data_IF_351300467947
#
_entry.id   IF_351300467947
#
_cell.length_a   1.000
_cell.length_b   1.000
_cell.length_c   1.000
_cell.angle_alpha   90.00
_cell.angle_beta   90.00
_cell.angle_gamma   90.00
#
_symmetry.space_group_name_H-M   'P 1'
#
loop_
_entity.id
_entity.type
_entity.pdbx_description
1 polymer ?
#
# COMPACT_ATOMS: atom_id res chain seq x y z
N UNK A 1 99.07 -43.31 24.62
CA UNK A 1 98.55 -44.13 24.54
C UNK A 1 97.34 -44.09 25.07
N UNK A 2 96.41 -44.97 25.11
CA UNK A 2 94.67 -45.17 25.93
C UNK A 2 94.21 -43.65 27.26
N UNK A 3 93.15 -43.76 27.18
CA UNK A 3 92.00 -44.55 26.41
C UNK A 3 90.56 -43.45 27.19
N UNK A 4 89.08 -43.18 26.23
CA UNK A 4 88.00 -42.86 26.16
C UNK A 4 87.28 -43.34 28.07
N UNK A 5 86.74 -42.36 28.69
CA UNK A 5 85.27 -42.91 28.28
C UNK A 5 84.73 -42.48 30.34
N UNK A 6 83.20 -41.58 29.62
CA UNK A 6 82.25 -41.55 30.08
C UNK A 6 81.60 -41.79 31.73
N UNK A 7 80.46 -40.51 31.65
CA UNK A 7 78.96 -40.75 32.75
C UNK A 7 78.65 -39.76 32.86
N UNK A 8 77.78 -38.79 32.69
CA UNK A 8 76.50 -38.71 32.66
C UNK A 8 76.06 -37.93 33.99
N UNK A 9 75.58 -36.82 34.34
CA UNK A 9 74.13 -36.62 33.81
C UNK A 9 73.61 -36.23 35.35
N UNK A 10 73.44 -34.77 36.10
CA UNK A 10 72.95 -34.77 37.32
C UNK A 10 72.45 -32.97 37.42
N UNK A 11 70.86 -33.45 37.36
CA UNK A 11 70.89 -31.82 37.74
C UNK A 11 71.01 -30.88 39.14
N UNK A 12 70.82 -29.49 39.05
CA UNK A 12 69.49 -28.86 39.14
C UNK A 12 70.68 -27.30 39.26
N UNK A 13 70.38 -26.14 38.16
CA UNK A 13 70.34 -24.79 38.21
C UNK A 13 69.53 -23.90 37.45
N UNK A 14 68.32 -24.20 37.94
CA UNK A 14 67.40 -23.23 38.07
C UNK A 14 67.60 -21.85 38.55
N UNK A 15 67.75 -20.48 38.06
CA UNK A 15 67.96 -19.70 38.47
C UNK A 15 68.62 -18.17 37.58
N UNK A 16 67.48 -17.58 37.32
CA UNK A 16 67.73 -16.28 36.72
C UNK A 16 68.83 -15.86 35.93
N UNK A 17 68.25 -15.69 34.21
CA UNK A 17 68.36 -14.61 33.43
C UNK A 17 67.46 -14.32 32.30
N UNK A 18 66.20 -14.30 31.94
CA UNK A 18 64.92 -14.26 31.20
C UNK A 18 64.80 -12.47 31.66
N UNK A 19 65.87 -11.90 31.11
CA UNK A 19 64.93 -10.60 30.62
C UNK A 19 65.00 -10.51 28.97
N UNK A 20 63.64 -9.64 28.41
CA UNK A 20 64.13 -9.27 27.12
C UNK A 20 63.82 -10.53 25.72
N UNK A 21 62.37 -10.94 25.96
CA UNK A 21 61.55 -11.33 24.61
C UNK A 21 59.91 -11.49 24.92
N UNK A 22 59.63 -10.63 26.28
CA UNK A 22 58.74 -10.65 26.64
C UNK A 22 57.46 -9.32 25.82
N UNK A 23 57.85 -8.58 25.47
CA UNK A 23 57.43 -7.54 25.25
C UNK A 23 57.18 -6.92 23.32
N UNK A 24 58.00 -7.85 22.70
CA UNK A 24 57.53 -8.41 21.31
C UNK A 24 56.16 -9.37 20.91
N UNK A 25 56.20 -9.92 21.74
CA UNK A 25 54.83 -10.65 21.62
C UNK A 25 53.47 -10.38 22.07
N UNK A 26 53.15 -9.21 22.68
CA UNK A 26 52.32 -8.38 23.25
C UNK A 26 51.77 -7.50 22.12
N UNK A 27 52.18 -7.43 20.59
CA UNK A 27 51.76 -6.72 19.99
C UNK A 27 50.48 -7.30 18.68
N UNK A 28 50.70 -8.60 18.89
CA UNK A 28 49.80 -9.22 17.79
C UNK A 28 48.16 -9.24 18.82
N UNK A 29 47.14 -8.31 18.13
CA UNK A 29 45.57 -8.20 18.87
C UNK A 29 45.47 -9.42 19.85
N UNK A 30 44.77 -9.20 20.86
CA UNK A 30 44.28 -10.41 21.78
C UNK A 30 42.98 -11.29 20.82
N UNK A 31 43.55 -12.38 20.52
CA UNK A 31 42.48 -13.36 20.06
C UNK A 31 40.85 -13.31 19.89
N UNK A 32 40.72 -12.42 21.18
CA UNK A 32 39.33 -11.36 21.84
C UNK A 32 38.73 -10.70 20.50
N UNK A 33 39.74 -9.75 20.08
CA UNK A 33 39.10 -9.14 19.18
C UNK A 33 38.56 -9.13 17.91
N UNK A 34 39.32 -10.55 17.01
CA UNK A 34 39.07 -10.82 16.28
C UNK A 34 38.01 -11.24 15.59
N UNK A 35 36.46 -10.42 15.10
CA UNK A 35 35.80 -11.01 15.13
C UNK A 35 35.61 -12.21 13.28
N UNK A 36 35.58 -13.39 13.71
CA UNK A 36 35.98 -14.00 12.71
C UNK A 36 34.89 -13.68 11.45
N UNK A 37 35.81 -14.12 10.17
CA UNK A 37 35.03 -13.63 8.68
C UNK A 37 34.91 -14.75 7.98
N UNK A 38 34.24 -14.14 6.90
CA UNK A 38 34.01 -15.38 5.82
C UNK A 38 33.52 -14.81 4.90
N UNK A 39 33.51 -15.59 3.28
CA UNK A 39 33.23 -15.00 2.34
C UNK A 39 31.95 -15.39 1.66
N UNK A 40 31.24 -14.25 0.58
CA UNK A 40 29.94 -14.13 -0.38
C UNK A 40 30.22 -13.39 -1.47
N UNK A 41 29.88 -14.48 -2.09
CA UNK A 41 29.36 -14.57 -3.61
C UNK A 41 27.80 -14.48 -4.35
N UNK A 42 27.21 -13.50 -5.27
CA UNK A 42 26.23 -13.35 -5.42
C UNK A 42 25.71 -13.89 -6.93
N UNK A 43 24.80 -14.85 -7.60
CA UNK A 43 24.17 -14.52 -8.62
C UNK A 43 22.85 -13.84 -8.57
N UNK A 44 22.63 -12.88 -9.04
CA UNK A 44 21.55 -12.46 -9.00
C UNK A 44 20.75 -12.65 -10.80
N UNK A 45 19.11 -12.98 -10.54
CA UNK A 45 18.62 -13.15 -12.30
C UNK A 45 16.93 -12.31 -11.69
N UNK A 46 16.42 -12.06 -12.74
CA UNK A 46 15.66 -11.20 -12.86
C UNK A 46 14.72 -12.38 -13.30
N UNK A 47 13.59 -12.77 -13.06
CA UNK A 47 12.24 -13.59 -13.68
C UNK A 47 11.94 -12.65 -14.67
N UNK A 48 11.72 -11.33 -14.97
CA UNK A 48 10.70 -10.92 -15.80
C UNK A 48 11.18 -12.00 -17.53
N UNK A 49 12.18 -12.57 -17.97
CA UNK A 49 12.33 -13.22 -19.02
C UNK A 49 11.32 -14.61 -18.94
N UNK A 50 11.39 -15.18 -17.71
CA UNK A 50 10.32 -16.88 -17.62
C UNK A 50 9.21 -16.35 -16.68
N UNK A 51 8.52 -15.43 -16.52
CA UNK A 51 7.38 -15.11 -16.10
C UNK A 51 6.56 -15.29 -17.10
N UNK A 52 4.88 -15.34 -16.90
CA UNK A 52 3.82 -16.32 -17.76
C UNK A 52 3.21 -14.59 -18.04
N UNK A 53 3.52 -13.49 -17.39
CA UNK A 53 2.89 -12.16 -17.90
C UNK A 53 2.62 -11.87 -19.75
N UNK A 54 1.38 -11.52 -19.96
CA UNK A 54 1.57 -11.11 -21.25
C UNK A 54 2.30 -9.74 -21.51
N UNK A 55 2.30 -9.33 -20.09
CA UNK A 55 2.78 -7.90 -20.05
C UNK A 55 4.67 -7.46 -21.00
N UNK A 56 4.57 -6.90 -22.09
CA UNK A 56 6.43 -6.84 -22.47
C UNK A 56 7.05 -5.52 -21.58
N UNK A 57 8.14 -6.35 -20.95
CA UNK A 57 9.02 -5.51 -20.44
C UNK A 57 10.74 -4.68 -21.08
N UNK A 58 10.75 -3.36 -20.57
CA UNK A 58 12.09 -3.14 -21.15
C UNK A 58 12.93 -4.23 -21.03
N UNK A 59 14.32 -4.16 -21.52
CA UNK A 59 14.82 -5.24 -21.68
C UNK A 59 16.23 -4.32 -20.38
N UNK A 60 16.26 -3.22 -20.40
CA UNK A 60 16.70 -2.93 -18.78
C UNK A 60 16.16 -2.98 -17.52
N UNK A 61 15.05 -2.84 -17.55
CA UNK A 61 14.00 -3.62 -16.84
C UNK A 61 14.06 -4.95 -16.17
N UNK A 62 15.06 -6.06 -16.69
CA UNK A 62 14.62 -7.27 -16.80
C UNK A 62 15.90 -7.27 -16.52
N UNK A 63 17.51 -6.68 -17.01
CA UNK A 63 18.57 -7.45 -17.13
C UNK A 63 19.03 -6.60 -15.46
N UNK A 64 19.44 -7.68 -14.91
CA UNK A 64 19.38 -8.26 -13.31
C UNK A 64 21.31 -7.63 -13.15
N UNK A 65 21.89 -7.36 -14.61
CA UNK A 65 23.33 -6.69 -14.36
C UNK A 65 23.77 -5.36 -13.81
N UNK A 66 22.22 -4.63 -14.33
CA UNK A 66 22.16 -3.07 -14.21
C UNK A 66 21.49 -2.91 -12.58
N UNK A 67 21.43 -3.83 -11.65
CA UNK A 67 20.42 -3.76 -10.31
C UNK A 67 21.23 -3.48 -9.22
N UNK A 68 20.95 -2.28 -8.77
CA UNK A 68 21.60 -2.23 -7.39
C UNK A 68 21.56 -3.03 -6.60
N UNK A 69 22.56 -3.34 -5.82
CA UNK A 69 22.80 -4.72 -4.40
C UNK A 69 22.83 -4.04 -3.15
N UNK A 70 22.33 -4.28 -1.93
CA UNK A 70 22.00 -3.93 -0.47
C UNK A 70 23.08 -5.75 0.10
N UNK A 71 23.36 -5.36 1.06
CA UNK A 71 23.80 -6.31 1.92
C UNK A 71 23.67 -5.81 3.17
N UNK A 72 22.53 -6.55 3.86
CA UNK A 72 22.06 -5.78 5.28
C UNK A 72 22.20 -6.66 6.21
N UNK A 73 23.09 -6.49 7.43
CA UNK A 73 23.03 -7.35 8.70
C UNK A 73 21.48 -7.35 9.02
N UNK A 74 21.57 -8.42 9.33
CA UNK A 74 19.62 -9.01 10.03
C UNK A 74 20.07 -8.58 11.38
N UNK A 75 21.11 -8.87 11.97
CA UNK A 75 20.99 -7.98 13.74
C UNK A 75 20.49 -6.65 13.49
N UNK A 76 21.66 -5.76 13.29
CA UNK A 76 21.39 -4.68 13.42
C UNK A 76 20.55 -3.75 12.54
N UNK A 77 20.20 -4.64 11.33
CA UNK A 77 19.55 -3.76 10.15
C UNK A 77 20.40 -2.43 9.19
N UNK A 78 21.76 -2.56 9.69
CA UNK A 78 22.49 -1.90 8.61
C UNK A 78 23.10 -2.55 7.64
N UNK A 79 22.97 -1.66 6.78
CA UNK A 79 23.76 -1.83 5.23
C UNK A 79 24.99 -2.15 5.67
N UNK A 80 25.31 -2.82 5.34
CA UNK A 80 26.93 -3.14 5.27
C UNK A 80 27.53 -3.19 4.24
N UNK A 81 27.01 -3.34 3.32
CA UNK A 81 27.60 -2.98 1.42
C UNK A 81 26.65 -2.67 0.45
N UNK A 82 26.92 -1.88 0.09
CA UNK A 82 25.76 -1.06 -1.16
C UNK A 82 26.58 -1.01 -2.65
N UNK A 83 26.35 -1.48 -4.02
CA UNK A 83 26.54 -1.69 -4.72
C UNK A 83 25.99 -1.12 -5.66
N UNK A 84 26.09 0.16 -6.59
CA UNK A 84 25.44 0.90 -7.69
C UNK A 84 24.88 -0.45 -8.89
N UNK A 85 25.66 -1.32 -8.85
CA UNK A 85 24.66 -2.16 -9.70
C UNK A 85 25.24 -3.35 -9.63
N UNK A 86 25.12 -4.82 -9.61
CA UNK A 86 25.23 -6.41 -9.35
C UNK A 86 26.26 -6.48 -10.54
N UNK A 87 26.32 -6.03 -11.79
CA UNK A 87 27.87 -6.03 -12.49
C UNK A 87 29.20 -5.34 -11.36
N UNK A 88 29.27 -4.12 -11.19
CA UNK A 88 30.37 -3.73 -9.87
C UNK A 88 30.32 -4.47 -8.74
N UNK A 89 29.23 -5.59 -8.00
CA UNK A 89 29.48 -6.59 -7.18
C UNK A 89 30.15 -7.42 -7.78
N UNK A 90 30.07 -7.34 -9.14
CA UNK A 90 30.63 -8.79 -9.66
C UNK A 90 32.02 -8.85 -9.85
N UNK A 91 32.78 -7.42 -9.98
CA UNK A 91 34.08 -7.15 -10.16
C UNK A 91 35.04 -7.52 -8.75
N UNK A 92 34.17 -7.15 -7.78
CA UNK A 92 35.07 -7.94 -6.27
C UNK A 92 35.36 -9.42 -6.16
N UNK A 93 34.55 -10.49 -7.25
CA UNK A 93 34.78 -11.67 -7.11
C UNK A 93 34.11 -12.44 -5.89
N UNK A 94 34.50 -12.15 -5.06
CA UNK A 94 34.23 -12.11 -3.17
C UNK A 94 34.21 -11.00 -2.41
N UNK A 95 33.22 -11.13 -1.45
CA UNK A 95 32.67 -9.96 -0.73
C UNK A 95 33.32 -10.17 0.91
N UNK A 96 34.10 -9.96 1.49
CA UNK A 96 34.37 -10.36 2.67
C UNK A 96 33.82 -9.86 3.38
N UNK A 97 33.11 -10.55 4.39
CA UNK A 97 31.55 -10.27 6.13
C UNK A 97 32.19 -11.11 7.20
N UNK A 98 31.79 -10.24 8.41
CA UNK A 98 32.15 -10.96 9.90
C UNK A 98 31.17 -12.45 9.64
N UNK A 99 31.37 -12.61 10.65
CA UNK A 99 30.59 -13.67 10.78
C UNK A 99 28.82 -13.69 11.40
N UNK A 100 27.79 -13.80 10.56
CA UNK A 100 26.55 -13.54 10.80
C UNK A 100 25.43 -13.58 10.32
N UNK A 101 23.96 -13.26 10.26
CA UNK A 101 23.03 -13.51 9.09
C UNK A 101 22.90 -12.17 8.47
N UNK A 102 22.66 -12.31 7.91
CA UNK A 102 22.62 -11.20 6.24
C UNK A 102 21.23 -11.75 5.55
N UNK A 103 20.91 -10.65 5.14
CA UNK A 103 20.06 -10.23 3.57
C UNK A 103 20.72 -9.72 2.94
N UNK A 104 20.73 -10.32 1.42
CA UNK A 104 20.60 -9.49 0.26
C UNK A 104 19.22 -9.12 -0.20
N UNK A 105 19.26 -7.46 -0.94
CA UNK A 105 18.64 -7.31 -1.47
C UNK A 105 18.60 -6.51 -2.86
N UNK A 106 18.39 -6.76 -4.17
CA UNK A 106 18.77 -6.39 -5.51
C UNK A 106 17.12 -6.16 -6.14
N UNK A 107 17.24 -5.19 -6.69
CA UNK A 107 15.80 -4.51 -7.40
C UNK A 107 16.49 -3.66 -8.97
N UNK A 108 15.57 -3.33 -9.47
CA UNK A 108 15.77 -2.50 -10.61
C UNK A 108 15.50 -0.94 -10.84
N UNK A 109 14.88 -0.87 -9.63
CA UNK A 109 14.84 0.50 -9.05
C UNK A 109 14.05 0.37 -7.89
N UNK A 110 14.19 1.62 -6.72
CA UNK A 110 13.50 1.57 -5.61
C UNK A 110 12.04 1.94 -5.83
N UNK A 111 10.96 0.63 -6.22
CA UNK A 111 9.69 0.83 -6.17
C UNK A 111 8.74 1.04 -5.02
N UNK A 112 8.89 0.77 -3.82
CA UNK A 112 8.50 0.78 -2.89
C UNK A 112 7.63 1.44 -2.03
N UNK A 113 7.61 3.08 -2.53
CA UNK A 113 6.60 3.82 -2.41
C UNK A 113 6.04 3.94 -3.83
N UNK A 114 6.30 3.32 -5.12
CA UNK A 114 5.74 3.90 -6.30
C UNK A 114 4.21 2.82 -6.37
N UNK A 115 3.40 4.15 -6.32
CA UNK A 115 1.47 3.01 -6.37
C UNK A 115 1.04 3.22 -7.73
N UNK A 116 1.67 3.88 -8.86
CA UNK A 116 1.11 3.15 -10.01
C UNK A 116 2.53 3.59 -10.97
N UNK A 117 3.26 3.05 -12.42
CA UNK A 117 3.87 3.00 -12.42
C UNK A 117 4.15 2.75 -14.38
N UNK A 118 4.78 3.02 -14.90
CA UNK A 118 4.50 2.76 -16.72
C UNK A 118 6.25 1.49 -16.64
N UNK A 119 6.69 1.68 -15.57
CA UNK A 119 7.81 0.20 -15.26
C UNK A 119 7.28 -0.57 -14.23
N UNK A 120 7.92 -1.84 -14.68
CA UNK A 120 7.78 -2.74 -13.67
C UNK A 120 9.03 -2.79 -12.70
N UNK A 121 8.42 -2.91 -11.20
CA UNK A 121 9.45 -3.14 -9.76
C UNK A 121 9.63 -4.68 -9.89
N UNK A 122 11.11 -5.47 -10.29
CA UNK A 122 11.46 -6.64 -10.07
C UNK A 122 12.32 -6.01 -9.08
N UNK A 123 11.60 -6.83 -7.47
CA UNK A 123 13.05 -7.04 -6.18
C UNK A 123 13.05 -8.63 -5.88
N UNK A 124 14.58 -8.57 -5.65
CA UNK A 124 14.66 -10.01 -4.84
C UNK A 124 14.97 -9.68 -3.37
N UNK A 125 14.83 -10.42 -2.74
CA UNK A 125 15.55 -10.96 -1.15
C UNK A 125 16.24 -12.31 -1.27
N UNK A 126 17.08 -12.24 -0.34
CA UNK A 126 17.83 -13.78 -0.04
C UNK A 126 18.12 -13.65 1.28
N UNK A 127 18.13 -14.31 2.30
CA UNK A 127 18.55 -14.55 3.80
C UNK A 127 20.33 -15.31 3.65
N UNK A 128 21.27 -15.17 3.88
CA UNK A 128 21.92 -16.38 4.30
C UNK A 128 22.74 -15.95 5.62
N UNK A 129 23.58 -16.72 5.80
CA UNK A 129 24.68 -17.04 6.94
C UNK A 129 26.69 -16.65 6.26
N UNK A 130 27.00 -16.26 7.21
CA UNK A 130 28.36 -16.14 7.14
C UNK A 130 28.91 -16.99 8.33
N UNK A 131 29.89 -18.24 7.62
CA UNK A 131 30.86 -18.92 8.54
C UNK A 131 31.93 -18.95 8.36
N UNK A 132 32.65 -18.73 9.32
CA UNK A 132 34.26 -18.37 9.80
C UNK A 132 34.85 -19.02 8.42
N UNK A 133 35.76 -18.60 7.99
CA UNK A 133 36.71 -19.18 6.67
C UNK A 133 36.22 -19.79 6.03
N UNK A 134 34.74 -19.26 5.55
CA UNK A 134 33.95 -20.09 4.17
C UNK A 134 33.35 -19.24 3.27
N UNK A 135 33.36 -19.54 1.90
CA UNK A 135 32.39 -19.19 1.17
C UNK A 135 31.40 -19.12 1.09
N UNK A 136 30.24 -18.74 1.26
CA UNK A 136 28.48 -18.43 0.95
C UNK A 136 28.42 -18.13 -0.58
N UNK A 137 27.69 -19.11 -0.92
CA UNK A 137 27.45 -19.04 -2.19
C UNK A 137 25.71 -18.44 -2.45
N UNK A 138 25.15 -17.23 -2.44
CA UNK A 138 24.12 -17.02 -2.42
C UNK A 138 23.29 -16.87 -3.78
N UNK A 139 21.93 -17.35 -3.97
CA UNK A 139 21.36 -17.11 -5.41
C UNK A 139 19.73 -16.11 -4.98
N UNK A 140 19.71 -15.01 -5.89
CA UNK A 140 18.48 -14.31 -5.65
C UNK A 140 18.11 -14.11 -6.87
N UNK A 141 16.26 -14.53 -6.86
CA UNK A 141 15.58 -14.53 -7.70
C UNK A 141 14.84 -12.62 -7.75
N UNK A 142 15.41 -12.03 -8.92
CA UNK A 142 14.00 -11.08 -8.59
C UNK A 142 12.63 -10.97 -9.47
N UNK A 143 11.90 -11.16 -8.53
CA UNK A 143 10.33 -11.37 -9.04
C UNK A 143 9.16 -9.69 -9.40
N UNK A 144 8.66 -9.70 -10.27
CA UNK A 144 7.72 -8.73 -10.44
C UNK A 144 6.86 -8.53 -8.70
N UNK A 145 6.86 -6.77 -8.91
CA UNK A 145 6.06 -6.75 -7.43
C UNK A 145 4.85 -5.67 -7.31
N UNK A 146 4.78 -6.02 -8.57
CA UNK A 146 3.01 -5.10 -9.10
C UNK A 146 2.08 -6.34 -9.90
N UNK A 147 0.92 -5.47 -9.78
CA UNK A 147 0.27 -6.04 -10.54
C UNK A 147 0.39 -5.14 -12.00
N UNK A 148 -0.30 -6.04 -12.61
CA UNK A 148 -0.20 -5.11 -14.14
C UNK A 148 -1.65 -5.31 -14.75
N UNK A 149 -1.98 -3.63 -15.25
CA UNK A 149 -3.19 -3.58 -15.89
C UNK A 149 -3.02 -3.32 -17.34
N UNK A 150 -3.66 -3.40 -18.54
CA UNK A 150 -3.62 -2.74 -19.67
C UNK A 150 -5.56 -2.88 -19.79
N UNK A 151 -5.52 -1.58 -20.40
CA UNK A 151 -6.96 -1.02 -20.86
C UNK A 151 -6.90 -0.96 -22.15
N UNK A 152 -8.30 -1.17 -22.96
CA UNK A 152 -8.48 -0.79 -24.24
C UNK A 152 -9.41 -0.58 -24.69
N UNK A 153 -10.13 -0.02 -25.76
CA UNK A 153 -11.37 -0.20 -26.67
C UNK A 153 -11.64 -0.63 -27.38
N UNK A 154 -12.86 -1.28 -28.05
CA UNK A 154 -12.59 -2.00 -29.21
C UNK A 154 -12.99 -0.89 -30.24
N UNK A 155 -12.90 -1.39 -31.26
CA UNK A 155 -13.39 -1.04 -32.71
C UNK A 155 -14.34 -0.22 -32.63
N UNK A 156 -15.74 -1.30 -32.26
CA UNK A 156 -17.16 -0.97 -31.98
C UNK A 156 -17.26 0.72 -31.15
N UNK A 157 -16.61 0.37 -29.64
CA UNK A 157 -16.86 1.49 -28.84
C UNK A 157 -16.23 2.81 -29.58
N UNK A 158 -15.01 2.72 -30.58
CA UNK A 158 -14.28 3.55 -30.89
C UNK A 158 -15.36 4.54 -32.38
N UNK A 159 -16.13 3.62 -32.80
CA UNK A 159 -17.06 4.22 -34.08
C UNK A 159 -17.99 4.74 -33.16
N UNK A 160 -18.63 4.51 -31.84
CA UNK A 160 -19.92 5.11 -31.25
C UNK A 160 -19.57 6.21 -30.19
N UNK A 161 -18.65 6.29 -29.95
CA UNK A 161 -18.01 7.54 -29.14
C UNK A 161 -16.87 8.77 -29.84
N UNK A 162 -17.12 9.81 -29.44
CA UNK A 162 -15.80 10.41 -29.87
C UNK A 162 -14.71 10.52 -29.17
N UNK A 163 -13.91 10.88 -29.87
CA UNK A 163 -12.49 10.80 -29.49
C UNK A 163 -11.92 11.09 -27.80
N UNK A 164 -12.66 11.49 -26.98
CA UNK A 164 -12.77 12.09 -26.11
C UNK A 164 -12.64 11.13 -24.86
N UNK A 165 -12.22 10.03 -24.98
CA UNK A 165 -12.64 8.90 -23.89
C UNK A 165 -11.05 8.50 -23.07
N UNK A 166 -11.29 8.39 -22.12
CA UNK A 166 -10.43 8.21 -21.09
C UNK A 166 -11.04 7.09 -19.80
N UNK A 167 -9.74 6.37 -19.35
CA UNK A 167 -9.88 5.77 -18.66
C UNK A 167 -9.36 5.70 -17.32
N UNK A 168 -9.80 5.56 -16.38
CA UNK A 168 -9.46 5.97 -14.88
C UNK A 168 -9.46 4.63 -13.98
N UNK A 169 -8.12 3.72 -13.73
CA UNK A 169 -7.76 2.48 -12.99
C UNK A 169 -7.46 2.53 -11.94
N UNK A 170 -8.24 2.10 -10.89
CA UNK A 170 -7.37 1.82 -9.39
C UNK A 170 -7.05 0.88 -8.67
N UNK A 171 -5.89 0.28 -7.95
CA UNK A 171 -5.85 -0.75 -7.09
C UNK A 171 -6.65 -0.96 -5.95
N UNK A 172 -7.91 0.21 -5.69
CA UNK A 172 -8.41 0.30 -4.53
C UNK A 172 -7.53 1.23 -3.03
N UNK A 173 -6.83 0.77 -3.71
CA UNK A 173 -5.61 2.00 -2.44
C UNK A 173 -5.29 3.54 -3.41
N UNK A 174 -3.73 3.88 -3.07
CA UNK A 174 -3.27 4.81 -3.63
C UNK A 174 -2.76 5.02 -4.86
N UNK A 175 -3.19 3.26 -5.50
CA UNK A 175 -2.31 3.38 -6.69
C UNK A 175 -3.53 3.55 -8.05
N UNK A 176 -3.73 4.92 -8.51
CA UNK A 176 -4.54 5.66 -9.66
C UNK A 176 -4.09 5.99 -10.79
N UNK A 177 -4.43 5.77 -11.79
CA UNK A 177 -3.60 6.00 -13.30
C UNK A 177 -4.85 6.10 -14.27
N UNK A 178 -4.77 7.72 -14.68
CA UNK A 178 -5.68 7.82 -16.20
C UNK A 178 -5.27 7.18 -16.81
N UNK A 179 -5.55 6.32 -17.75
CA UNK A 179 -4.95 6.03 -19.53
C UNK A 179 -5.46 7.08 -20.12
N UNK A 180 -4.76 7.82 -20.79
CA UNK A 180 -4.92 8.83 -22.02
C UNK A 180 -4.68 7.91 -23.57
N UNK A 181 -5.45 8.84 -24.27
CA UNK A 181 -5.56 7.60 -25.65
C UNK A 181 -4.33 7.32 -26.06
N UNK A 182 -3.28 8.07 -26.08
CA UNK A 182 -2.13 6.85 -26.43
C UNK A 182 -1.40 6.29 -25.49
N UNK A 183 -1.70 5.93 -24.46
CA UNK A 183 -1.53 4.84 -23.39
C UNK A 183 -2.55 4.01 -23.87
N UNK A 184 -3.80 3.31 -23.94
CA UNK A 184 -4.38 2.59 -24.45
C UNK A 184 -3.50 1.52 -25.07
N UNK A 185 -4.28 0.17 -25.02
CA UNK A 185 -2.83 -0.89 -24.98
C UNK A 185 -1.68 -0.85 -24.47
N UNK A 186 -1.15 0.22 -24.02
CA UNK A 186 -0.02 -0.03 -23.03
C UNK A 186 -0.20 -0.98 -21.25
N UNK A 187 0.66 -1.40 -21.17
CA UNK A 187 0.62 -2.34 -19.79
C UNK A 187 1.00 -0.83 -18.45
N UNK A 188 0.53 -0.82 -17.42
CA UNK A 188 0.78 0.10 -16.24
C UNK A 188 0.66 -0.75 -15.07
N UNK A 189 1.96 -0.56 -14.27
CA UNK A 189 2.34 -1.61 -13.14
C UNK A 189 1.41 -0.86 -11.85
N UNK A 190 0.80 -1.28 -11.02
CA UNK A 190 0.32 -0.68 -9.72
C UNK A 190 0.64 -1.80 -8.69
N UNK A 191 1.15 -1.01 -6.87
CA UNK A 191 1.78 -1.35 -6.24
C UNK A 191 0.30 -2.43 -5.92
N UNK A 192 0.93 -4.15 -5.32
CA UNK A 192 -0.27 -4.59 -4.85
C UNK A 192 -0.84 -3.70 -3.50
N UNK A 193 -2.42 -3.74 -3.50
CA UNK A 193 -2.99 -3.68 -2.65
C UNK A 193 -3.04 -4.24 -1.54
N UNK A 194 -3.15 -4.12 -0.23
CA UNK A 194 -2.94 -5.32 0.88
C UNK A 194 -4.29 -5.43 1.36
N UNK A 195 -4.85 -7.05 1.25
CA UNK A 195 -5.76 -7.76 1.47
C UNK A 195 -6.86 -7.50 -0.29
N UNK A 196 -7.12 -6.60 -0.79
CA UNK A 196 -7.35 -6.68 -1.90
C UNK A 196 -7.82 -7.59 -2.97
N UNK A 197 -8.93 -7.76 -3.47
CA UNK A 197 -9.12 -8.49 -4.31
C UNK A 197 -9.66 -8.39 -5.62
N UNK A 198 -9.96 -6.63 -5.80
CA UNK A 198 -10.39 -6.24 -6.96
C UNK A 198 -9.48 -5.00 -7.66
N UNK A 199 -9.37 -4.23 -9.00
CA UNK A 199 -9.65 -2.95 -9.37
C UNK A 199 -10.82 -2.12 -10.05
N UNK A 200 -10.44 -0.77 -9.84
CA UNK A 200 -11.96 -0.36 -10.30
C UNK A 200 -11.41 0.41 -11.41
N UNK A 201 -12.40 0.65 -12.35
CA UNK A 201 -12.64 1.04 -13.50
C UNK A 201 -13.73 2.69 -13.58
N UNK A 202 -13.52 3.74 -14.04
CA UNK A 202 -14.04 4.64 -14.44
C UNK A 202 -13.58 5.15 -15.59
N UNK A 203 -14.94 4.47 -16.56
CA UNK A 203 -14.58 5.07 -18.10
C UNK A 203 -15.62 6.15 -18.50
N UNK A 204 -14.82 7.00 -18.74
CA UNK A 204 -15.69 8.85 -19.47
C UNK A 204 -15.92 8.54 -20.87
N UNK A 205 -16.53 8.89 -21.54
CA UNK A 205 -16.62 9.55 -23.21
C UNK A 205 -17.75 10.21 -23.32
N UNK A 206 -18.00 10.64 -24.65
CA UNK A 206 -18.88 11.26 -25.09
C UNK A 206 -19.42 10.30 -25.83
N UNK A 207 -20.74 9.67 -26.73
CA UNK A 207 -21.17 9.46 -27.86
C UNK A 207 -21.41 10.61 -29.15
N UNK A 208 -21.10 9.74 -29.67
CA UNK A 208 -20.97 10.62 -31.39
C UNK A 208 -22.69 11.62 -31.30
N UNK A 209 -24.19 11.44 -30.35
CA UNK A 209 -25.17 11.80 -30.33
C UNK A 209 -24.78 13.21 -29.24
N UNK A 210 -23.71 13.45 -28.69
CA UNK A 210 -22.89 14.42 -27.15
C UNK A 210 -23.86 13.69 -26.34
N UNK A 211 -23.98 12.90 -25.95
CA UNK A 211 -24.58 12.04 -24.70
C UNK A 211 -22.77 11.82 -23.83
N UNK A 212 -23.16 12.53 -22.61
CA UNK A 212 -21.73 12.04 -21.55
C UNK A 212 -21.77 11.20 -20.96
N UNK A 213 -20.97 9.96 -20.94
CA UNK A 213 -20.83 8.60 -19.82
C UNK A 213 -19.82 9.04 -18.73
N UNK A 214 -19.77 8.73 -17.61
CA UNK A 214 -18.86 8.25 -16.59
C UNK A 214 -19.19 6.76 -15.97
N UNK A 215 -18.98 6.31 -16.44
CA UNK A 215 -18.97 4.50 -15.76
C UNK A 215 -18.14 3.40 -14.60
N UNK A 216 -18.60 3.54 -13.58
CA UNK A 216 -17.97 3.34 -12.81
C UNK A 216 -17.99 1.26 -12.60
N UNK A 217 -17.06 0.54 -12.77
CA UNK A 217 -16.94 -0.50 -12.53
C UNK A 217 -15.63 -1.07 -11.54
N UNK A 218 -16.25 -1.81 -10.55
CA UNK A 218 -15.36 -3.09 -10.05
C UNK A 218 -15.42 -4.13 -10.98
N UNK A 219 -13.93 -5.13 -10.73
CA UNK A 219 -13.02 -5.93 -11.44
C UNK A 219 -12.74 -6.93 -10.45
N UNK A 220 -13.56 -8.18 -9.84
CA UNK A 220 -12.82 -8.27 -9.01
C UNK A 220 -12.33 -10.22 -9.38
N UNK A 221 -11.27 -10.33 -8.96
CA UNK A 221 -10.23 -11.15 -9.18
C UNK A 221 -10.90 -13.07 -8.47
N UNK A 222 -11.29 -13.98 -9.40
CA UNK A 222 -12.15 -14.58 -8.74
C UNK A 222 -10.92 -16.17 -7.94
N UNK A 223 -11.71 -16.63 -7.30
CA UNK A 223 -11.25 -17.23 -6.20
C UNK A 223 -10.03 -18.59 -7.10
N UNK A 224 -8.51 -18.58 -6.84
CA UNK A 224 -8.13 -19.59 -7.48
C UNK A 224 -8.17 -21.23 -7.01
N UNK A 225 -7.54 -22.10 -6.93
CA UNK A 225 -7.92 -23.40 -6.93
C UNK A 225 -7.97 -23.72 -5.37
N UNK A 226 -7.34 -23.14 -4.67
CA UNK A 226 -6.65 -22.84 -3.18
C UNK A 226 -7.60 -21.76 -2.53
N UNK A 227 -8.77 -21.50 -3.04
CA UNK A 227 -9.15 -20.54 -2.74
C UNK A 227 -9.13 -18.97 -2.56
N UNK A 228 -7.96 -18.64 -2.63
CA UNK A 228 -7.71 -17.48 -2.91
C UNK A 228 -7.88 -16.33 -3.82
N UNK A 229 -8.27 -15.14 -3.19
CA UNK A 229 -8.88 -14.11 -4.05
C UNK A 229 -8.33 -12.98 -4.27
N UNK A 230 -7.46 -12.71 -3.14
CA UNK A 230 -6.33 -11.31 -3.03
C UNK A 230 -5.63 -11.67 -4.46
N UNK A 231 -5.27 -10.04 -4.72
CA UNK A 231 -4.59 -9.68 -5.61
C UNK A 231 -2.77 -9.63 -5.41
N UNK A 232 -2.11 -10.27 -5.52
CA UNK A 232 -0.64 -10.63 -5.85
C UNK A 232 0.13 -10.35 -7.04
N UNK A 233 1.25 -9.88 -6.19
CA UNK A 233 1.89 -10.00 -7.22
C UNK A 233 2.69 -10.59 -8.52
N UNK A 234 2.39 -9.76 -10.32
CA UNK A 234 2.38 -10.45 -11.03
C UNK A 234 1.02 -10.77 -11.83
N UNK A 235 -0.19 -10.47 -11.30
CA UNK A 235 -1.20 -10.50 -11.51
C UNK A 235 -1.52 -9.81 -12.77
N UNK A 236 -2.09 -10.04 -13.71
CA UNK A 236 -2.08 -9.29 -14.78
C UNK A 236 -3.20 -8.91 -15.58
N UNK A 237 -4.46 -8.13 -15.75
CA UNK A 237 -5.88 -7.80 -15.60
C UNK A 237 -5.65 -7.01 -17.61
N UNK A 238 -6.16 -7.20 -18.54
CA UNK A 238 -6.18 -7.16 -19.83
C UNK A 238 -7.70 -6.61 -19.44
N UNK A 239 -8.12 -5.64 -19.65
CA UNK A 239 -9.48 -4.75 -19.84
C UNK A 239 -9.80 -4.38 -21.47
N UNK A 240 -11.01 -4.78 -21.63
CA UNK A 240 -11.37 -4.63 -23.30
C UNK A 240 -13.00 -3.92 -23.20
N UNK A 241 -13.60 -3.21 -23.75
CA UNK A 241 -14.45 -2.09 -23.44
C UNK A 241 -15.29 -1.52 -24.52
N UNK A 242 -16.20 -2.43 -24.67
CA UNK A 242 -16.94 -2.34 -25.65
C UNK A 242 -18.07 -1.43 -25.85
N UNK A 243 -19.05 -0.98 -27.16
CA UNK A 243 -20.21 -0.16 -26.46
C UNK A 243 -21.55 -0.77 -26.77
N UNK A 244 -21.31 -1.98 -26.62
CA UNK A 244 -22.34 -3.34 -27.08
C UNK A 244 -22.90 -2.56 -28.38
N UNK A 245 -24.14 -3.56 -28.38
CA UNK A 245 -24.71 -3.82 -29.76
C UNK A 245 -26.00 -2.87 -30.42
N UNK A 246 -26.01 -2.05 -29.31
CA UNK A 246 -27.23 -1.04 -29.63
C UNK A 246 -27.38 0.44 -28.65
N UNK A 247 -26.66 1.36 -28.94
CA UNK A 247 -26.70 2.79 -28.91
C UNK A 247 -28.27 2.90 -28.35
N UNK A 248 -29.14 2.65 -27.47
CA UNK A 248 -30.29 2.88 -26.93
C UNK A 248 -30.50 4.46 -27.16
N UNK A 249 -30.90 4.66 -27.75
CA UNK A 249 -31.29 6.56 -28.44
C UNK A 249 -32.16 7.04 -27.39
N UNK A 250 -32.38 6.51 -26.49
CA UNK A 250 -33.60 6.69 -25.58
C UNK A 250 -32.88 7.23 -24.38
N UNK A 251 -33.12 8.44 -24.30
CA UNK A 251 -32.63 9.53 -23.54
C UNK A 251 -33.08 8.93 -21.74
N UNK A 252 -34.24 8.05 -21.62
CA UNK A 252 -33.98 7.37 -20.24
C UNK A 252 -33.16 5.87 -19.92
N UNK A 253 -32.92 5.14 -21.27
CA UNK A 253 -32.13 4.09 -20.86
C UNK A 253 -30.41 4.45 -20.60
N UNK A 254 -30.25 4.60 -19.40
CA UNK A 254 -28.50 4.45 -19.05
C UNK A 254 -27.73 3.43 -20.17
N UNK A 255 -26.56 4.05 -21.16
CA UNK A 255 -25.70 3.78 -21.98
C UNK A 255 -25.17 2.27 -21.02
N UNK A 256 -24.76 1.38 -21.09
CA UNK A 256 -24.13 0.06 -20.56
C UNK A 256 -23.35 -0.21 -21.35
N UNK A 257 -21.70 0.02 -20.75
CA UNK A 257 -20.77 -0.83 -21.30
C UNK A 257 -20.57 -2.05 -21.26
N UNK A 258 -20.08 -2.56 -22.54
CA UNK A 258 -20.04 -4.23 -22.20
C UNK A 258 -18.29 -4.34 -21.81
N UNK A 259 -17.88 -4.80 -20.71
CA UNK A 259 -16.55 -5.25 -20.24
C UNK A 259 -16.22 -6.29 -20.14
N UNK A 260 -14.97 -7.14 -20.83
CA UNK A 260 -14.34 -8.16 -20.73
C UNK A 260 -13.37 -7.84 -20.24
N UNK A 261 -12.73 -9.14 -19.35
CA UNK A 261 -11.38 -9.13 -18.65
C UNK A 261 -10.27 -10.12 -18.45
N UNK A 262 -9.44 -10.34 -19.12
CA UNK A 262 -8.45 -11.53 -19.37
C UNK A 262 -7.75 -11.15 -18.14
N UNK A 263 -7.67 -12.23 -17.15
CA UNK A 263 -6.88 -12.08 -16.08
C UNK A 263 -5.35 -13.36 -16.28
N UNK A 264 -4.50 -12.75 -16.21
CA UNK A 264 -3.09 -13.82 -15.88
C UNK A 264 -3.00 -14.20 -14.30
N UNK A 265 -3.42 -15.45 -14.05
CA UNK A 265 -2.77 -15.31 -12.07
C UNK A 265 -1.04 -15.62 -12.26
N UNK A 266 -0.59 -15.02 -11.59
CA UNK A 266 1.29 -15.11 -11.82
C UNK A 266 1.31 -16.88 -10.91
N UNK A 267 0.67 -17.19 -9.98
CA UNK A 267 0.74 -18.27 -9.46
C UNK A 267 0.05 -19.47 -10.64
N UNK A 268 -0.46 -19.98 -11.15
CA UNK A 268 -0.67 -20.83 -12.14
C UNK A 268 0.45 -20.72 -13.36
N UNK A 269 0.00 -19.10 -13.70
CA UNK A 269 0.14 -19.16 -15.25
C UNK A 269 -0.47 -18.87 -15.93
N UNK A 270 -1.55 -19.33 -15.75
CA UNK A 270 -3.26 -19.33 -16.11
C UNK A 270 -3.59 -17.80 -16.58
N UNK A 271 -4.06 -18.12 -17.81
CA UNK A 271 -5.16 -16.92 -18.23
C UNK A 271 -6.47 -17.45 -18.40
N UNK A 272 -7.41 -16.67 -17.56
CA UNK A 272 -8.66 -16.81 -17.86
C UNK A 272 -9.42 -15.66 -18.03
N UNK A 273 -10.97 -15.62 -18.80
CA UNK A 273 -11.47 -15.08 -19.03
C UNK A 273 -12.24 -15.05 -17.73
N UNK A 274 -12.42 -13.56 -16.81
CA UNK A 274 -13.37 -13.25 -15.65
C UNK A 274 -14.24 -13.19 -16.06
N UNK A 275 -15.31 -13.60 -15.23
CA UNK A 275 -17.14 -14.24 -15.38
C UNK A 275 -17.86 -13.01 -15.05
N UNK A 276 -18.72 -12.41 -16.00
CA UNK A 276 -19.69 -11.48 -15.74
C UNK A 276 -19.41 -11.02 -14.40
N UNK A 277 -20.12 -12.16 -13.34
CA UNK A 277 -20.51 -11.90 -12.20
C UNK A 277 -19.86 -11.27 -10.85
N UNK A 278 -18.40 -11.08 -11.57
CA UNK A 278 -17.02 -10.79 -10.81
C UNK A 278 -17.02 -9.24 -11.50
N UNK A 279 -17.64 -8.73 -12.08
CA UNK A 279 -17.87 -7.39 -13.02
C UNK A 279 -18.96 -6.43 -12.56
N UNK A 280 -19.17 -5.43 -11.58
CA UNK A 280 -19.93 -5.07 -11.14
C UNK A 280 -19.76 -3.23 -11.52
N UNK A 281 -21.07 -3.26 -12.39
CA UNK A 281 -21.28 -2.40 -12.67
C UNK A 281 -21.46 -1.30 -11.59
N UNK A 282 -21.67 0.15 -10.62
CA UNK A 282 -21.72 0.99 -9.57
C UNK A 282 -22.20 1.69 -9.82
N UNK A 283 -22.57 2.17 -11.09
CA UNK A 283 -23.36 3.38 -11.28
C UNK A 283 -22.90 4.59 -12.07
N UNK A 284 -23.47 5.97 -12.48
CA UNK A 284 -22.89 6.76 -13.26
C UNK A 284 -21.85 7.52 -12.55
N UNK A 285 -20.56 7.72 -12.13
CA UNK A 285 -19.61 8.43 -11.35
C UNK A 285 -19.33 9.90 -12.09
N UNK A 286 -20.07 10.85 -11.59
CA UNK A 286 -20.34 12.12 -12.04
C UNK A 286 -18.80 12.64 -11.55
N UNK A 287 -18.05 12.97 -12.39
CA UNK A 287 -16.63 13.76 -12.84
C UNK A 287 -15.47 13.38 -11.83
N UNK A 288 -14.76 12.27 -12.57
CA UNK A 288 -13.21 12.34 -12.25
C UNK A 288 -11.94 13.50 -12.89
N UNK A 289 -10.97 14.08 -12.85
CA UNK A 289 -10.49 14.50 -13.13
C UNK A 289 -9.18 14.50 -14.18
N UNK A 290 -9.18 15.30 -14.98
CA UNK A 290 -7.83 15.56 -15.96
C UNK A 290 -6.69 16.33 -15.78
N UNK A 291 -5.29 15.69 -15.81
CA UNK A 291 -4.21 16.27 -15.75
C UNK A 291 -3.76 17.58 -16.26
N UNK A 292 -4.25 17.94 -17.26
CA UNK A 292 -3.29 18.51 -18.06
C UNK A 292 -3.89 19.89 -18.96
N UNK A 293 -4.47 20.04 -18.58
CA UNK A 293 -5.30 21.78 -19.04
C UNK A 293 -5.29 22.61 -17.74
N UNK A 294 -4.10 23.95 -17.90
CA UNK A 294 -4.83 24.92 -16.87
C UNK A 294 -6.44 25.63 -17.50
N UNK A 295 -7.25 24.75 -17.06
CA UNK A 295 -8.34 25.59 -17.13
C UNK A 295 -8.77 26.58 -15.89
N UNK A 296 -9.23 27.65 -16.50
CA UNK A 296 -9.30 28.49 -15.67
C UNK A 296 -10.63 29.09 -15.74
N UNK A 297 -11.09 27.97 -14.22
CA UNK A 297 -12.67 28.32 -13.56
C UNK A 297 -13.41 26.77 -14.14
N UNK A 298 -12.93 25.68 -13.09
CA UNK A 298 -13.48 24.63 -12.95
C UNK A 298 -13.59 24.74 -11.24
N UNK A 299 -14.64 24.72 -10.45
CA UNK A 299 -15.23 25.03 -9.40
C UNK A 299 -14.79 23.72 -8.17
N UNK A 300 -14.92 22.49 -9.03
CA UNK A 300 -15.29 21.26 -8.17
C UNK A 300 -14.46 20.54 -7.71
N UNK A 301 -12.83 20.99 -8.61
CA UNK A 301 -12.02 20.19 -8.40
C UNK A 301 -10.77 20.41 -7.14
N UNK A 302 -11.15 21.68 -6.14
CA UNK A 302 -10.53 22.35 -5.00
C UNK A 302 -11.70 22.09 -4.34
N UNK A 303 -13.09 21.66 -3.76
CA UNK A 303 -13.94 21.24 -3.40
C UNK A 303 -13.67 19.66 -2.49
N UNK A 304 -14.11 20.28 -1.05
CA UNK A 304 -14.46 19.07 -0.31
C UNK A 304 -15.21 17.88 -0.48
N UNK A 305 -15.13 16.81 -0.12
CA UNK A 305 -16.02 15.50 -0.76
C UNK A 305 -15.97 14.83 0.66
N UNK A 306 -17.03 14.39 1.23
CA UNK A 306 -17.21 13.24 1.95
C UNK A 306 -17.87 12.45 1.55
N UNK A 307 -17.75 10.65 2.32
CA UNK A 307 -18.17 9.79 1.17
C UNK A 307 -18.79 8.54 3.20
N UNK A 308 -20.04 8.08 3.00
CA UNK A 308 -19.83 7.55 4.40
C UNK A 308 -21.33 8.53 5.36
N UNK A 309 -21.73 9.76 4.46
CA UNK A 309 -22.87 10.15 5.51
C UNK A 309 -23.86 10.43 4.16
N UNK A 310 -25.35 10.22 5.30
CA UNK A 310 -26.31 9.84 4.47
C UNK A 310 -27.09 8.72 4.64
N UNK A 311 -26.13 8.41 4.83
CA UNK A 311 -26.70 6.45 5.51
C UNK A 311 -27.28 6.19 6.92
N UNK A 312 -27.98 5.14 7.09
CA UNK A 312 -28.47 4.55 8.24
C UNK A 312 -28.00 3.39 8.39
N UNK A 313 -27.48 3.60 9.67
CA UNK A 313 -26.84 2.13 10.47
C UNK A 313 -27.72 1.65 11.56
N UNK A 314 -28.11 0.38 11.79
CA UNK A 314 -29.21 0.15 12.82
C UNK A 314 -28.33 -0.54 13.74
N UNK A 315 -28.34 -0.61 14.98
CA UNK A 315 -27.88 -1.32 15.89
C UNK A 315 -28.70 -2.44 16.42
N UNK A 316 -28.30 -3.72 17.08
CA UNK A 316 -26.36 -4.16 16.99
C UNK A 316 -25.88 -3.91 15.33
N UNK A 317 -24.40 -3.56 14.99
CA UNK A 317 -24.29 -3.94 13.98
C UNK A 317 -23.94 -5.50 13.00
N UNK A 318 -24.10 -5.63 11.71
CA UNK A 318 -23.57 -6.76 11.29
C UNK A 318 -22.49 -6.96 11.42
N UNK A 319 -21.74 -8.40 11.49
CA UNK A 319 -20.82 -8.79 11.53
C UNK A 319 -19.82 -7.89 10.89
N UNK A 320 -18.66 -7.57 10.91
CA UNK A 320 -17.49 -7.00 10.29
C UNK A 320 -18.13 -5.58 9.77
N UNK A 321 -19.38 -5.03 9.98
CA UNK A 321 -20.14 -3.68 9.52
C UNK A 321 -19.33 -2.69 10.38
N UNK A 322 -18.71 -1.55 9.22
CA UNK A 322 -17.88 -0.35 10.18
C UNK A 322 -18.62 0.76 9.14
N UNK A 323 -18.40 1.78 10.97
CA UNK A 323 -19.32 3.17 10.04
C UNK A 323 -18.23 4.06 10.17
N UNK A 324 -17.82 4.18 9.00
CA UNK A 324 -16.32 5.09 8.40
C UNK A 324 -16.85 6.18 7.22
N UNK A 325 -17.10 7.41 8.19
CA UNK A 325 -16.77 8.56 7.39
C UNK A 325 -15.23 9.12 6.40
N UNK A 326 -15.20 8.93 5.04
CA UNK A 326 -14.14 9.48 4.25
C UNK A 326 -14.13 10.51 4.32
N UNK A 327 -12.99 11.77 4.46
CA UNK A 327 -13.21 13.21 4.25
C UNK A 327 -11.83 13.58 3.31
N UNK A 328 -12.55 13.97 2.24
CA UNK A 328 -10.91 14.56 1.26
C UNK A 328 -11.39 16.46 1.47
N UNK A 329 -10.15 17.18 1.46
CA UNK A 329 -10.33 18.37 1.85
C UNK A 329 -9.00 18.81 0.97
N UNK A 330 -8.72 19.15 -0.03
CA UNK A 330 -7.82 19.69 -1.17
C UNK A 330 -7.01 20.38 -0.29
N UNK A 331 -7.70 21.72 -0.06
CA UNK A 331 -7.06 22.69 0.78
C UNK A 331 -6.33 22.35 2.17
N UNK A 332 -7.06 21.77 2.77
CA UNK A 332 -6.46 21.47 4.20
C UNK A 332 -7.71 21.36 5.24
N UNK A 333 -8.29 20.20 6.17
CA UNK A 333 -9.14 20.46 6.84
C UNK A 333 -9.03 22.00 8.30
N UNK A 334 -9.78 22.62 7.72
CA UNK A 334 -9.49 24.03 8.73
C UNK A 334 -10.18 23.55 10.08
N UNK A 335 -11.63 22.74 9.81
CA UNK A 335 -12.41 22.63 10.87
C UNK A 335 -13.31 21.16 10.78
N UNK A 336 -13.50 20.77 11.67
CA UNK A 336 -14.64 19.14 11.44
C UNK A 336 -15.86 19.32 12.42
N UNK A 337 -16.78 20.41 12.28
CA UNK A 337 -17.71 20.29 13.02
C UNK A 337 -18.58 19.11 13.19
N UNK A 338 -19.06 19.06 14.37
CA UNK A 338 -20.27 17.72 14.52
C UNK A 338 -21.08 18.40 15.76
N UNK A 339 -22.44 17.93 14.94
CA UNK A 339 -23.46 18.44 15.91
C UNK A 339 -24.09 16.73 16.43
N UNK A 340 -24.71 16.25 17.12
CA UNK A 340 -25.27 15.17 17.90
C UNK A 340 -26.90 15.67 18.07
N UNK A 341 -27.88 15.00 17.74
CA UNK A 341 -29.19 15.40 18.02
C UNK A 341 -29.57 13.44 18.41
N UNK A 342 -30.50 13.89 19.22
CA UNK A 342 -30.83 12.29 19.69
C UNK A 342 -32.51 12.16 20.26
N UNK A 343 -33.37 11.50 20.21
CA UNK A 343 -34.66 11.24 20.48
C UNK A 343 -34.75 10.75 21.71
N UNK A 344 -33.39 10.45 23.12
CA UNK A 344 -33.20 10.13 23.57
C UNK A 344 -32.99 10.96 25.06
N UNK A 345 -33.44 11.47 25.90
CA UNK A 345 -33.49 12.45 26.50
C UNK A 345 -31.78 12.51 27.65
N UNK A 346 -31.65 11.77 27.96
CA UNK A 346 -31.00 10.57 29.16
C UNK A 346 -29.46 10.26 28.03
N UNK A 347 -29.80 10.30 26.84
CA UNK A 347 -28.27 10.52 26.16
C UNK A 347 -28.27 11.49 25.82
N UNK A 348 -29.02 12.88 25.29
CA UNK A 348 -28.54 14.25 25.65
C UNK A 348 -28.11 14.95 26.64
N UNK A 349 -28.33 14.64 27.99
CA UNK A 349 -27.84 14.79 29.03
C UNK A 349 -26.58 14.62 29.11
N UNK A 350 -25.99 13.15 29.02
CA UNK A 350 -25.05 12.66 28.85
C UNK A 350 -23.92 13.57 28.10
N UNK A 351 -24.19 13.66 27.00
CA UNK A 351 -23.73 14.65 26.17
C UNK A 351 -23.80 15.85 26.40
N UNK A 352 -24.31 16.51 27.44
CA UNK A 352 -24.40 17.85 28.09
C UNK A 352 -23.14 17.80 28.91
N UNK A 353 -23.18 17.11 29.90
CA UNK A 353 -22.11 16.04 30.42
C UNK A 353 -20.87 16.78 30.74
N UNK A 354 -20.52 16.07 29.27
CA UNK A 354 -19.48 15.94 28.50
C UNK A 354 -18.68 17.14 27.85
N UNK A 355 -20.10 18.34 27.88
CA UNK A 355 -19.94 19.48 26.96
C UNK A 355 -19.85 19.43 25.20
N UNK A 356 -20.69 18.52 24.99
CA UNK A 356 -20.90 18.03 23.52
C UNK A 356 -22.52 18.09 23.34
N UNK A 357 -23.38 19.08 24.19
CA UNK A 357 -24.01 18.89 24.15
C UNK A 357 -24.47 19.99 22.32
N UNK A 358 -23.65 21.27 22.07
CA UNK A 358 -23.70 22.29 20.92
C UNK A 358 -22.76 21.59 20.54
N UNK A 359 -22.72 22.24 19.08
CA UNK A 359 -21.85 21.53 18.03
C UNK A 359 -20.66 22.45 18.62
N UNK A 360 -19.68 20.76 18.12
CA UNK A 360 -18.20 21.86 18.64
C UNK A 360 -16.97 20.93 17.14
N UNK A 361 -15.86 21.26 17.12
CA UNK A 361 -15.12 21.36 16.17
C UNK A 361 -13.75 20.15 16.56
N UNK A 362 -13.70 18.86 16.15
CA UNK A 362 -12.78 18.41 16.31
C UNK A 362 -11.49 18.21 15.58
N UNK A 363 -11.74 18.79 14.52
CA UNK A 363 -10.16 19.24 14.13
C UNK A 363 -9.78 20.51 14.69
N UNK A 364 -10.40 21.44 15.69
CA UNK A 364 -9.73 22.37 17.02
C UNK A 364 -10.66 22.21 18.02
N UNK A 365 -10.21 21.31 18.75
CA UNK A 365 -10.65 20.56 19.71
C UNK A 365 -11.07 21.36 21.21
N UNK A 366 -9.55 22.24 21.27
CA UNK A 366 -9.84 23.07 22.18
C UNK A 366 -9.38 22.74 24.00
N UNK A 367 -10.72 22.98 24.96
CA UNK A 367 -10.79 22.71 25.99
C UNK A 367 -11.39 21.29 25.88
N UNK A 368 -12.23 20.70 24.45
CA UNK A 368 -12.70 19.72 24.72
C UNK A 368 -11.51 18.24 24.22
N UNK A 369 -10.25 18.52 24.26
CA UNK A 369 -9.10 17.82 23.40
C UNK A 369 -9.57 16.43 24.66
N UNK A 370 -9.10 16.69 25.91
CA UNK A 370 -8.73 15.56 26.77
C UNK A 370 -10.33 14.89 26.92
N UNK A 371 -11.80 15.49 26.48
CA UNK A 371 -12.57 14.63 26.70
C UNK A 371 -12.93 13.99 25.59
N UNK A 372 -12.00 14.62 24.24
CA UNK A 372 -12.70 14.07 22.65
C UNK A 372 -11.38 12.63 22.59
N UNK A 373 -10.20 12.70 23.31
CA UNK A 373 -9.00 11.80 23.10
C UNK A 373 -8.93 11.11 23.80
N UNK A 374 -9.48 10.88 25.18
CA UNK A 374 -9.16 9.88 26.31
C UNK A 374 -10.42 8.86 26.24
N UNK A 375 -10.01 7.80 26.58
CA UNK A 375 -10.56 6.71 26.03
C UNK A 375 -11.60 6.71 27.37
N UNK A 376 -12.74 6.10 26.89
CA UNK A 376 -14.26 5.75 27.62
C UNK A 376 -14.08 4.65 29.21
N UNK A 377 -13.10 3.81 29.00
CA UNK A 377 -12.97 2.62 29.54
C UNK A 377 -12.36 3.71 30.94
N UNK A 378 -11.16 4.74 30.93
CA UNK A 378 -10.69 5.67 31.51
C UNK A 378 -11.27 6.76 32.73
N UNK A 379 -13.05 6.62 31.96
CA UNK A 379 -13.94 7.74 32.36
C UNK A 379 -13.51 9.23 32.21
N UNK A 380 -12.60 9.40 32.04
CA UNK A 380 -11.96 10.64 31.65
C UNK A 380 -12.18 11.30 30.11
N UNK A 381 -13.28 10.43 28.93
CA UNK A 381 -13.02 11.41 27.64
C UNK A 381 -13.82 9.81 26.72
N UNK A 382 -14.31 10.16 25.68
CA UNK A 382 -15.05 9.05 24.69
C UNK A 382 -14.14 8.50 23.54
N UNK A 383 -12.91 9.29 23.21
CA UNK A 383 -11.91 8.23 22.27
C UNK A 383 -11.90 8.61 21.04
N UNK A 384 -13.01 9.66 20.40
CA UNK A 384 -12.80 9.83 18.97
C UNK A 384 -11.88 10.05 18.20
N UNK A 385 -10.58 10.74 19.00
CA UNK A 385 -9.64 11.41 18.49
C UNK A 385 -8.18 10.85 18.62
N UNK A 386 -7.79 10.79 17.82
CA UNK A 386 -6.41 10.43 18.23
C UNK A 386 -5.48 11.49 18.74
N UNK A 387 -4.61 11.38 19.91
CA UNK A 387 -4.15 12.21 20.44
C UNK A 387 -2.86 13.17 19.72
N UNK A 388 -2.34 12.07 18.91
CA UNK A 388 -0.98 11.93 18.42
C UNK A 388 -1.11 12.20 16.80
N UNK A 389 -2.42 12.30 16.36
CA UNK A 389 -2.80 12.39 15.01
C UNK A 389 -3.68 13.56 14.81
N UNK A 390 -3.06 14.67 14.68
CA UNK A 390 -4.32 15.62 14.70
C UNK A 390 -5.02 15.96 13.46
N UNK A 391 -6.18 15.99 13.39
CA UNK A 391 -6.97 16.44 12.15
C UNK A 391 -6.84 17.65 11.17
N UNK A 392 -6.47 18.88 11.82
CA UNK A 392 -6.60 20.20 11.47
C UNK A 392 -4.78 19.72 10.13
N UNK A 393 -5.76 20.50 9.23
CA UNK A 393 -4.58 20.70 8.06
C UNK A 393 -4.29 19.42 7.11
N UNK A 394 -4.76 18.36 7.65
CA UNK A 394 -5.02 17.42 6.65
C UNK A 394 -5.77 17.25 5.24
N UNK A 395 -5.04 16.99 4.22
CA UNK A 395 -5.90 16.90 3.04
C UNK A 395 -6.99 15.58 3.13
N UNK A 396 -6.97 14.27 3.76
CA UNK A 396 -8.02 13.25 3.86
C UNK A 396 -7.67 12.86 5.56
N UNK A 397 -9.04 12.60 5.65
CA UNK A 397 -9.05 11.50 6.82
C UNK A 397 -10.03 10.71 6.99
N UNK A 398 -9.63 10.16 7.57
CA UNK A 398 -10.77 8.36 7.73
C UNK A 398 -11.48 8.25 9.01
N UNK A 399 -12.41 8.90 9.07
CA UNK A 399 -13.18 9.15 10.61
C UNK A 399 -14.00 7.91 10.47
N UNK A 400 -12.93 6.85 11.90
CA UNK A 400 -13.80 5.42 12.07
C UNK A 400 -14.43 5.64 13.22
N UNK A 401 -15.85 5.62 13.29
CA UNK A 401 -16.72 6.23 14.30
C UNK A 401 -17.36 4.79 14.71
N UNK A 402 -16.92 3.55 14.42
CA UNK A 402 -17.89 2.25 14.33
C UNK A 402 -17.81 1.88 15.88
N UNK A 403 -16.81 2.08 16.53
CA UNK A 403 -16.78 1.79 18.31
C UNK A 403 -17.29 2.48 19.11
N UNK A 404 -17.47 3.74 18.72
CA UNK A 404 -18.59 5.03 19.14
C UNK A 404 -20.09 4.68 18.71
N UNK A 405 -19.91 4.54 17.72
CA UNK A 405 -21.87 3.92 17.56
C UNK A 405 -22.29 3.13 18.09
N UNK A 406 -21.40 2.26 18.28
CA UNK A 406 -21.94 0.79 19.06
C UNK A 406 -22.23 1.43 20.92
N UNK A 407 -22.03 2.54 21.53
CA UNK A 407 -21.86 2.49 22.50
C UNK A 407 -23.60 3.27 22.93
N UNK A 408 -24.34 3.75 21.51
CA UNK A 408 -25.71 3.93 21.63
C UNK A 408 -26.75 3.05 21.75
N UNK A 409 -26.12 1.91 22.07
CA UNK A 409 -26.74 0.64 22.41
C UNK A 409 -27.18 0.63 24.03
N UNK A 410 -26.18 1.31 24.99
CA UNK A 410 -26.60 1.74 26.19
C UNK A 410 -28.19 2.49 25.94
N UNK A 411 -28.77 3.56 25.32
CA UNK A 411 -29.66 4.22 24.94
C UNK A 411 -30.80 4.04 23.87
N UNK A 412 -30.80 2.39 23.90
CA UNK A 412 -31.47 1.97 23.16
C UNK A 412 -32.97 2.00 23.96
N UNK A 413 -34.69 2.43 23.41
CA UNK A 413 -34.30 2.51 22.20
C UNK A 413 -34.03 4.52 21.48
N UNK A 414 -33.44 4.56 20.54
CA UNK A 414 -32.79 5.71 20.03
C UNK A 414 -32.69 5.96 18.42
N UNK A 415 -33.33 6.76 18.27
CA UNK A 415 -32.87 7.67 17.09
C UNK A 415 -31.64 8.83 17.17
N UNK A 416 -30.26 8.33 16.61
CA UNK A 416 -29.50 9.76 16.57
C UNK A 416 -29.16 10.31 15.64
N UNK A 417 -29.00 11.20 15.08
CA UNK A 417 -28.48 11.85 14.32
C UNK A 417 -27.04 12.87 14.63
N UNK A 418 -26.06 12.53 13.48
CA UNK A 418 -24.40 13.23 13.44
C UNK A 418 -24.51 13.58 12.72
N UNK A 419 -24.95 14.86 12.38
CA UNK A 419 -24.47 16.39 11.63
C UNK A 419 -22.75 16.64 11.37
N UNK A 420 -22.41 16.53 10.37
CA UNK A 420 -21.19 16.38 10.30
C UNK A 420 -20.39 17.96 9.09
N UNK A 421 -19.84 18.77 9.55
CA UNK A 421 -19.80 19.88 8.55
C UNK A 421 -18.29 19.67 8.38
N UNK A 422 -17.81 19.61 7.53
CA UNK A 422 -16.01 19.88 6.89
C UNK A 422 -15.95 21.48 6.39
N UNK A 423 -14.23 22.31 6.61
CA UNK A 423 -14.15 23.57 6.46
C UNK A 423 -13.19 23.42 5.91
N UNK A 424 -12.43 23.68 4.77
CA UNK A 424 -11.08 24.51 4.73
C UNK A 424 -10.47 25.53 4.25
N UNK A 425 -11.02 26.59 4.61
CA UNK A 425 -11.35 27.98 4.65
C UNK A 425 -11.20 28.85 3.24
N UNK A 426 -11.53 27.98 2.06
CA UNK A 426 -11.34 28.39 0.54
C UNK A 426 -12.52 27.65 0.20
N UNK A 427 -12.96 26.70 0.00
CA UNK A 427 -14.22 26.01 -0.21
C UNK A 427 -15.58 25.92 0.18
N UNK A 428 -16.34 25.84 -0.44
CA UNK A 428 -17.90 25.82 0.21
C UNK A 428 -17.85 24.80 1.54
N UNK A 429 -18.30 25.14 2.44
CA UNK A 429 -18.18 24.00 3.57
C UNK A 429 -19.61 22.91 2.67
N UNK A 430 -18.74 21.42 2.70
CA UNK A 430 -19.81 20.25 3.09
C UNK A 430 -20.55 19.77 4.18
N UNK A 431 -21.66 19.77 4.44
CA UNK A 431 -22.31 18.63 5.00
C UNK A 431 -23.22 17.88 4.85
N UNK A 432 -23.02 16.85 6.16
CA UNK A 432 -24.34 15.67 6.11
C UNK A 432 -23.95 15.28 7.23
N UNK A 433 -25.45 13.99 6.89
CA UNK A 433 -25.73 13.20 8.40
C UNK A 433 -25.87 11.77 8.48
N UNK A 434 -25.15 10.88 9.42
CA UNK A 434 -25.30 9.94 9.57
C UNK A 434 -26.74 9.84 10.70
N UNK A 435 -27.78 8.28 10.48
CA UNK A 435 -28.40 8.51 11.45
C UNK A 435 -27.93 7.04 12.06
N UNK A 436 -28.26 6.53 13.02
CA UNK A 436 -27.91 5.47 14.03
C UNK A 436 -29.10 5.25 15.07
N UNK A 437 -29.95 3.93 14.08
CA UNK A 437 -30.96 4.03 15.54
C UNK A 437 -30.82 2.53 16.25
N UNK A 438 -30.89 2.78 17.29
CA UNK A 438 -30.33 1.80 18.19
C UNK A 438 -31.90 0.84 18.97
N UNK A 439 -32.32 -0.13 18.75
CA UNK A 439 -33.20 -0.88 18.67
C UNK A 439 -33.17 -1.52 20.07
N UNK A 440 -34.30 -1.89 20.66
CA UNK A 440 -34.13 -3.19 22.02
C UNK A 440 -33.80 -4.39 21.63
N UNK A 441 -32.75 -4.98 22.07
CA UNK A 441 -32.64 -6.50 21.96
C UNK A 441 -33.66 -6.89 22.54
N UNK A 442 -34.16 -7.96 21.02
CA UNK A 442 -34.98 -9.07 21.72
C UNK A 442 -34.43 -10.24 22.44
#
# INVERSE_FOLDING_TARGET
MKTNNYIILGLLALGFMACEMRDELKKLPSKEDQQEEGWFTLDVVSNGQNQTTKAAFDSKDVDATLYPVEIINMISGTTEHHYDSYADLLTQGQVKLVIGKYKVVAYNYDGSNVNASERPWFRGETEFEILAGKTTKVNTICKLQNIAVTVGFTDNFKKQFQDDYAITVTNGEAGVKVFEKEQLGKTFFFKVPEKKNSVQLTVKATTTANTQIAQNYTVTKPADAEGNSNLVSGDEFTVNIDAGNEPSVDPTTQIELNISVDLTMNETGLTIEIPTENIVFNGDGGSTPDPDVPDPDDPGKDQITVTGLGETYNLPLSEGQKVLVNISAPKGITKLLVKIDSDNEEFMATLGGFGLAEEFDIANPGKLFDVLSNSLESGNGIGLIDPDDPIKGKTSYLFDVTDFMVLLNLYAPSTNTFTLTVEDGVSEPVSGTLTVVASNLE
#
